data_IF_037809700290
#
_entry.id   IF_037809700290
#
_cell.length_a   1.000
_cell.length_b   1.000
_cell.length_c   1.000
_cell.angle_alpha   90.00
_cell.angle_beta   90.00
_cell.angle_gamma   90.00
#
_symmetry.space_group_name_H-M   'P 1'
#
loop_
_entity.id
_entity.type
_entity.pdbx_description
1 polymer ?
#
# COMPACT_ATOMS: atom_id res chain seq x y z
N UNK A 1 -12.26 2.02 62.15
CA UNK A 1 -11.85 2.07 61.15
C UNK A 1 -10.36 1.10 60.58
N UNK A 2 -10.08 0.29 60.36
CA UNK A 2 -9.23 -0.82 60.55
C UNK A 2 -8.82 -0.66 58.79
N UNK A 3 -7.72 -0.03 58.17
CA UNK A 3 -6.74 -0.08 56.99
C UNK A 3 -6.81 -1.65 56.47
N UNK A 4 -7.69 -2.21 55.85
CA UNK A 4 -7.38 -2.92 54.89
C UNK A 4 -5.65 -2.75 54.29
N UNK A 5 -4.66 -3.64 54.88
CA UNK A 5 -3.21 -3.94 54.13
C UNK A 5 -3.87 -4.72 53.08
N UNK A 6 -3.92 -4.37 51.94
CA UNK A 6 -4.06 -4.74 50.60
C UNK A 6 -2.59 -4.94 49.86
N UNK A 7 -1.83 -6.16 51.08
CA UNK A 7 -1.13 -6.74 50.41
C UNK A 7 -0.97 -7.19 49.19
N UNK A 8 -0.69 -6.48 48.03
CA UNK A 8 0.08 -6.93 46.90
C UNK A 8 1.45 -8.06 46.90
N UNK A 9 0.56 -8.88 46.43
CA UNK A 9 0.94 -10.41 46.18
C UNK A 9 1.95 -10.48 44.94
N UNK A 10 3.40 -10.07 45.69
CA UNK A 10 4.57 -9.96 44.49
C UNK A 10 4.56 -11.73 44.57
N UNK A 11 4.04 -12.03 43.06
CA UNK A 11 4.38 -13.18 42.72
C UNK A 11 5.20 -13.12 41.50
N UNK A 12 6.43 -13.57 41.82
CA UNK A 12 7.32 -13.73 40.69
C UNK A 12 7.35 -14.44 39.36
N UNK A 13 7.68 -14.32 38.43
CA UNK A 13 7.54 -14.64 37.22
C UNK A 13 9.08 -15.97 36.71
N UNK A 14 8.06 -17.05 36.40
CA UNK A 14 9.31 -17.75 36.38
C UNK A 14 10.63 -17.36 34.46
N UNK A 15 11.65 -17.60 34.96
CA UNK A 15 12.67 -17.80 33.63
C UNK A 15 11.47 -18.25 32.57
N UNK A 16 11.46 -19.55 32.69
CA UNK A 16 10.29 -20.24 31.52
C UNK A 16 9.59 -19.63 31.16
N UNK A 17 8.85 -19.12 31.70
CA UNK A 17 7.52 -17.77 31.20
C UNK A 17 7.99 -16.82 30.77
N UNK A 18 9.61 -16.14 30.75
CA UNK A 18 9.92 -15.24 30.38
C UNK A 18 10.50 -15.57 28.97
N UNK A 19 11.05 -16.61 28.72
CA UNK A 19 11.27 -17.47 27.36
C UNK A 19 9.65 -17.89 26.51
N UNK A 20 9.23 -17.89 26.86
CA UNK A 20 7.89 -18.58 26.46
C UNK A 20 7.42 -17.43 25.97
N UNK A 21 7.15 -16.19 26.66
CA UNK A 21 6.38 -14.62 26.54
C UNK A 21 7.59 -14.52 24.68
N UNK A 22 8.98 -14.13 25.28
CA UNK A 22 9.95 -13.97 23.84
C UNK A 22 9.65 -14.70 22.97
N UNK A 23 9.86 -15.95 23.15
CA UNK A 23 9.33 -16.78 22.14
C UNK A 23 7.75 -16.96 21.17
N UNK A 24 7.11 -16.36 21.57
CA UNK A 24 5.63 -15.87 21.47
C UNK A 24 6.01 -14.58 20.51
N UNK A 25 6.53 -13.58 21.45
CA UNK A 25 6.88 -12.53 20.55
C UNK A 25 7.17 -12.57 19.18
N UNK A 26 8.27 -13.03 19.47
CA UNK A 26 9.19 -13.39 17.84
C UNK A 26 8.60 -14.07 16.97
N UNK A 27 7.91 -15.08 17.18
CA UNK A 27 6.86 -16.06 16.43
C UNK A 27 5.72 -15.12 15.70
N UNK A 28 4.97 -13.84 16.90
CA UNK A 28 4.04 -13.27 15.67
C UNK A 28 4.82 -12.26 15.24
N UNK A 29 6.02 -11.68 16.05
CA UNK A 29 6.70 -10.64 14.95
C UNK A 29 6.90 -11.31 13.61
N UNK A 30 7.88 -12.47 13.83
CA UNK A 30 8.23 -13.01 12.17
C UNK A 30 7.38 -13.43 11.42
N UNK A 31 5.93 -14.22 11.76
CA UNK A 31 5.06 -14.10 10.36
C UNK A 31 4.05 -12.85 10.34
N UNK A 32 4.25 -11.96 11.31
CA UNK A 32 3.46 -10.32 10.76
C UNK A 32 4.57 -9.76 9.61
N UNK A 33 6.03 -9.65 10.05
CA UNK A 33 6.67 -9.45 8.98
C UNK A 33 6.74 -9.89 7.61
N UNK A 34 6.61 -11.29 7.57
CA UNK A 34 6.55 -11.72 5.93
C UNK A 34 5.31 -11.59 5.55
N UNK A 35 3.78 -11.51 6.09
CA UNK A 35 2.42 -10.92 5.64
C UNK A 35 2.83 -9.36 5.23
N UNK A 36 3.44 -8.52 5.82
CA UNK A 36 3.86 -7.26 5.29
C UNK A 36 5.01 -7.33 3.92
N UNK A 37 5.72 -8.18 3.98
CA UNK A 37 6.63 -8.05 2.87
C UNK A 37 5.90 -9.03 2.03
N UNK A 38 4.69 -9.35 1.76
CA UNK A 38 3.72 -9.81 0.86
C UNK A 38 3.34 -9.19 0.52
N UNK A 39 2.75 -8.19 1.18
CA UNK A 39 1.81 -6.66 0.60
C UNK A 39 2.55 -5.84 0.21
N UNK A 40 4.11 -5.76 0.05
CA UNK A 40 5.03 -5.00 -0.70
C UNK A 40 4.07 -5.20 -2.68
N UNK A 41 3.34 -4.10 -2.77
CA UNK A 41 2.62 -3.87 -3.89
C UNK A 41 4.14 -4.34 -4.79
N UNK A 42 3.91 -4.80 -6.00
CA UNK A 42 4.89 -4.77 -7.28
C UNK A 42 5.16 -3.07 -7.38
N UNK A 43 6.32 -3.00 -7.57
CA UNK A 43 7.09 -1.99 -8.17
C UNK A 43 6.18 -1.27 -9.26
N UNK A 44 5.54 -0.73 -8.86
CA UNK A 44 4.45 0.36 -10.17
C UNK A 44 5.44 0.79 -11.16
N UNK A 45 5.92 0.57 -12.14
CA UNK A 45 6.46 1.63 -13.06
C UNK A 45 6.12 3.01 -13.10
N UNK A 46 7.54 3.34 -13.21
CA UNK A 46 6.97 5.22 -13.13
C UNK A 46 5.93 5.55 -14.25
N UNK A 47 5.63 4.75 -15.72
CA UNK A 47 4.96 5.39 -16.20
C UNK A 47 3.05 4.93 -15.50
N UNK A 48 2.96 3.74 -15.40
CA UNK A 48 1.69 3.22 -14.97
C UNK A 48 1.44 4.82 -13.48
N UNK A 49 2.01 4.72 -12.67
CA UNK A 49 2.04 5.78 -11.96
C UNK A 49 1.58 7.32 -12.82
N UNK A 50 2.13 7.63 -13.89
CA UNK A 50 2.01 9.24 -14.22
C UNK A 50 -0.01 8.53 -14.81
N UNK A 51 0.31 7.81 -15.37
CA UNK A 51 -0.84 7.53 -16.00
C UNK A 51 -2.52 7.27 -15.40
N UNK A 52 -2.28 7.15 -13.83
CA UNK A 52 -3.23 6.94 -13.04
C UNK A 52 -3.41 8.27 -12.35
N UNK A 53 -2.54 9.20 -12.09
CA UNK A 53 -2.25 10.62 -12.08
C UNK A 53 -3.01 11.68 -13.08
N UNK A 54 -2.50 11.19 -13.84
CA UNK A 54 -3.28 12.24 -15.17
C UNK A 54 -4.62 11.65 -15.62
N UNK A 55 -5.27 10.59 -15.14
CA UNK A 55 -6.35 10.23 -15.16
C UNK A 55 -7.36 10.80 -14.04
N UNK A 56 -6.78 10.35 -12.90
CA UNK A 56 -7.21 11.02 -11.69
C UNK A 56 -7.67 12.77 -12.01
N UNK A 57 -6.69 13.42 -12.45
CA UNK A 57 -6.42 14.85 -12.89
C UNK A 57 -7.84 15.50 -13.65
N UNK A 58 -8.23 14.62 -14.50
CA UNK A 58 -9.04 14.77 -15.67
C UNK A 58 -10.28 14.64 -15.55
N UNK A 59 -9.95 13.50 -14.46
CA UNK A 59 -11.88 13.03 -13.86
C UNK A 59 -11.81 14.69 -12.92
N UNK A 60 -11.14 15.07 -11.74
CA UNK A 60 -11.15 15.44 -11.18
C UNK A 60 -11.51 17.09 -11.83
N UNK A 61 -10.54 17.36 -12.41
CA UNK A 61 -10.68 18.90 -12.87
C UNK A 61 -11.67 19.31 -13.88
N UNK A 62 -12.34 18.05 -14.56
CA UNK A 62 -13.25 18.04 -15.52
C UNK A 62 -12.39 18.46 -16.94
N UNK A 63 -11.38 18.19 -17.37
CA UNK A 63 -10.73 18.76 -18.32
C UNK A 63 -9.63 17.60 -18.67
N UNK A 64 -9.60 17.73 -20.12
CA UNK A 64 -8.79 16.21 -20.82
C UNK A 64 -6.96 16.47 -20.45
N UNK A 65 -6.36 15.78 -19.96
CA UNK A 65 -5.37 15.39 -19.44
C UNK A 65 -4.16 14.50 -19.98
N UNK A 66 -3.25 15.03 -20.76
CA UNK A 66 -1.99 13.84 -20.91
C UNK A 66 -1.33 13.47 -19.81
N UNK A 67 -0.98 12.06 -19.88
CA UNK A 67 0.24 11.42 -18.96
C UNK A 67 1.78 12.36 -19.71
N UNK A 68 2.61 12.71 -18.74
CA UNK A 68 4.01 12.84 -18.92
C UNK A 68 4.49 12.16 -17.58
N UNK A 69 5.83 11.96 -17.74
CA UNK A 69 6.72 11.20 -17.42
C UNK A 69 8.23 11.39 -17.83
N UNK A 70 8.98 12.16 -17.25
CA UNK A 70 10.36 12.20 -17.64
C UNK A 70 11.25 11.33 -17.99
N UNK A 71 11.71 11.06 -19.62
CA UNK A 71 12.48 9.91 -20.10
C UNK A 71 11.97 9.53 -20.73
N UNK A 72 10.75 9.38 -21.02
CA UNK A 72 9.98 8.07 -21.87
C UNK A 72 9.41 9.17 -23.53
N UNK A 73 9.94 7.90 -24.61
CA UNK A 73 9.33 8.37 -25.92
C UNK A 73 8.59 7.84 -26.66
N UNK A 74 7.67 7.04 -25.56
CA UNK A 74 5.92 7.04 -25.77
C UNK A 74 5.15 8.27 -26.05
N UNK A 75 4.34 7.97 -26.73
CA UNK A 75 3.22 9.28 -27.18
C UNK A 75 2.44 9.19 -26.17
N UNK A 76 1.98 9.86 -25.05
CA UNK A 76 1.23 9.71 -24.06
C UNK A 76 -0.40 9.73 -24.32
N UNK A 77 -0.46 9.04 -23.89
CA UNK A 77 -2.55 9.06 -23.90
C UNK A 77 -3.14 10.42 -23.20
N UNK A 78 -4.09 10.36 -24.01
CA UNK A 78 -4.83 11.68 -23.47
C UNK A 78 -6.12 10.81 -22.65
N UNK A 79 -5.90 11.51 -20.96
CA UNK A 79 -7.02 11.15 -20.40
C UNK A 79 -8.27 12.04 -20.62
N UNK A 80 -9.66 11.77 -20.46
CA UNK A 80 -10.85 12.23 -20.78
C UNK A 80 -11.57 12.19 -18.91
N UNK A 81 -12.66 13.31 -18.60
CA UNK A 81 -12.95 13.74 -17.83
C UNK A 81 -14.28 12.21 -17.02
N UNK A 82 -14.76 11.50 -18.17
CA UNK A 82 -14.92 10.44 -18.38
C UNK A 82 -14.45 9.17 -17.72
N UNK A 83 -12.78 8.88 -17.13
CA UNK A 83 -12.10 8.16 -17.28
C UNK A 83 -11.81 7.19 -18.30
N UNK A 84 -11.91 7.58 -19.84
CA UNK A 84 -11.53 7.08 -20.65
C UNK A 84 -10.40 7.36 -21.13
N UNK A 85 -9.32 6.82 -21.86
CA UNK A 85 -8.33 7.51 -22.72
C UNK A 85 -8.02 7.16 -24.45
N UNK A 86 -7.61 8.23 -24.69
CA UNK A 86 -7.46 8.41 -26.50
C UNK A 86 -6.06 7.84 -26.43
N UNK A 87 -4.59 7.11 -27.32
CA UNK A 87 -3.60 6.77 -27.38
C UNK A 87 -3.32 5.54 -26.87
N UNK A 88 -1.88 5.38 -27.06
CA UNK A 88 -1.52 3.99 -26.82
C UNK A 88 -1.17 4.06 -25.25
N UNK A 89 -1.06 2.71 -24.98
CA UNK A 89 -0.33 2.55 -23.19
C UNK A 89 -1.54 2.95 -22.75
N UNK A 90 -2.44 3.08 -22.74
CA UNK A 90 -3.91 3.07 -21.91
C UNK A 90 -4.95 2.46 -22.21
N UNK A 91 -5.77 1.62 -21.92
CA UNK A 91 -6.74 0.85 -21.96
C UNK A 91 -8.08 2.21 -22.97
N UNK A 92 -8.62 2.22 -23.90
CA UNK A 92 -9.35 3.16 -23.86
C UNK A 92 -10.91 3.32 -23.78
N UNK A 93 -11.27 1.86 -22.54
CA UNK A 93 -12.38 2.32 -22.22
C UNK A 93 -12.28 2.33 -20.27
N UNK A 94 -10.97 1.71 -20.05
CA UNK A 94 -11.06 1.79 -18.69
C UNK A 94 -9.67 2.77 -18.06
N UNK A 95 -9.35 3.58 -19.22
CA UNK A 95 -7.52 3.85 -18.78
C UNK A 95 -6.76 3.42 -17.66
N UNK A 96 -6.98 1.86 -18.10
CA UNK A 96 -6.07 1.77 -17.04
C UNK A 96 -4.47 1.14 -18.32
N UNK A 97 -3.64 1.36 -17.26
CA UNK A 97 -2.01 0.81 -18.48
C UNK A 97 -1.91 -0.38 -18.98
N UNK A 98 -1.89 -0.43 -19.94
CA UNK A 98 -2.24 -2.00 -20.54
C UNK A 98 -0.84 -2.90 -20.19
N UNK A 99 0.43 -2.63 -19.66
CA UNK A 99 1.09 -3.15 -19.11
C UNK A 99 1.17 -3.65 -17.83
N UNK A 100 -0.04 -3.47 -17.14
CA UNK A 100 -0.27 -3.18 -15.71
C UNK A 100 -0.29 -4.72 -15.53
N UNK A 101 0.05 -5.48 -14.31
CA UNK A 101 0.06 -6.52 -14.28
C UNK A 101 -1.43 -7.06 -13.90
N UNK A 102 -2.52 -7.59 -14.29
CA UNK A 102 -3.69 -8.20 -13.89
C UNK A 102 -3.86 -8.64 -12.52
#
# INVERSE_FOLDING_TARGET
>A
MRNAELGARNRGVTLVELIVVVAIIGLVFGVTGLAFSSLRAPRESAWAAALRQARTEAIHNGRPVRAVTTGTQHVAPLFLPDGRAIGRGADPLTGAPVDAPK
#
